data_IF_358606511607
#
_entry.id   IF_358606511607
#
_cell.length_a   1.000
_cell.length_b   1.000
_cell.length_c   1.000
_cell.angle_alpha   90.00
_cell.angle_beta   90.00
_cell.angle_gamma   90.00
#
_symmetry.space_group_name_H-M   'P 1'
#
loop_
_entity.id
_entity.type
_entity.pdbx_description
1 polymer ?
#
# COMPACT_ATOMS: atom_id res chain seq x y z
N UNK A 1 -8.44 -12.74 23.16
CA UNK A 1 -7.64 -12.13 21.94
C UNK A 1 -8.29 -10.98 20.77
N UNK A 2 -8.05 -10.09 20.87
CA UNK A 2 -8.98 -9.26 20.15
C UNK A 2 -8.79 -9.97 18.53
N UNK A 3 -9.14 -10.08 17.32
CA UNK A 3 -9.34 -10.76 16.14
C UNK A 3 -9.63 -9.77 15.48
N UNK A 4 -8.76 -9.30 14.16
CA UNK A 4 -8.70 -8.04 13.88
C UNK A 4 -8.88 -8.63 12.62
N UNK A 5 -9.58 -8.18 11.78
CA UNK A 5 -10.77 -8.63 10.30
C UNK A 5 -9.81 -7.69 9.31
N UNK A 6 -9.45 -8.35 8.36
CA UNK A 6 -9.03 -7.58 6.67
C UNK A 6 -9.52 -7.82 5.76
N UNK A 7 -10.25 -6.85 5.49
CA UNK A 7 -11.14 -7.48 3.60
C UNK A 7 -10.25 -8.11 2.98
N UNK A 8 -10.36 -8.78 1.89
CA UNK A 8 -9.73 -9.20 0.46
C UNK A 8 -10.14 -9.56 -0.58
N UNK A 9 -10.38 -8.74 -1.79
CA UNK A 9 -11.03 -8.91 -2.73
C UNK A 9 -10.32 -9.96 -3.96
N UNK A 10 -10.16 -10.31 -4.58
CA UNK A 10 -10.22 -10.65 -6.19
C UNK A 10 -10.17 -9.53 -7.13
N UNK A 11 -8.74 -9.26 -7.62
CA UNK A 11 -9.06 -8.32 -8.69
C UNK A 11 -9.02 -8.91 -9.95
N UNK A 12 -8.21 -10.31 -9.95
CA UNK A 12 -7.84 -11.69 -10.90
C UNK A 12 -8.67 -12.40 -10.90
N UNK A 13 -9.16 -13.15 -12.26
CA UNK A 13 -9.70 -14.46 -12.03
C UNK A 13 -8.90 -15.45 -11.14
N UNK A 14 -7.45 -15.78 -11.50
CA UNK A 14 -6.49 -16.64 -11.33
C UNK A 14 -5.58 -16.45 -9.79
N UNK A 15 -6.38 -15.21 -9.46
CA UNK A 15 -5.66 -14.91 -7.70
C UNK A 15 -5.91 -15.97 -6.79
N UNK A 16 -5.04 -15.74 -6.14
CA UNK A 16 -5.35 -16.86 -4.63
C UNK A 16 -5.32 -16.05 -3.87
N UNK A 17 -6.24 -16.18 -2.60
CA UNK A 17 -6.47 -15.73 -1.65
C UNK A 17 -5.47 -16.28 -0.29
N UNK A 18 -4.41 -14.85 0.47
CA UNK A 18 -3.91 -14.87 1.08
C UNK A 18 -3.58 -16.32 2.29
N UNK A 19 -2.90 -17.22 1.96
CA UNK A 19 -3.10 -18.43 3.27
C UNK A 19 -1.51 -18.55 4.11
N UNK A 20 -2.09 -18.83 5.00
CA UNK A 20 -0.80 -19.17 5.98
C UNK A 20 -0.21 -20.98 5.44
N UNK A 21 1.21 -20.79 5.40
CA UNK A 21 1.56 -22.38 5.64
C UNK A 21 1.03 -23.15 6.68
N UNK A 22 1.37 -23.01 7.60
CA UNK A 22 0.81 -23.61 9.12
C UNK A 22 -0.33 -22.43 9.96
N UNK A 23 -0.71 -23.14 10.85
CA UNK A 23 -1.63 -22.28 11.55
C UNK A 23 -1.01 -21.47 12.78
N UNK A 24 0.64 -22.10 12.77
CA UNK A 24 1.59 -20.92 13.78
C UNK A 24 2.08 -20.10 12.86
N UNK A 25 2.36 -19.76 11.94
CA UNK A 25 2.79 -18.64 11.17
C UNK A 25 2.46 -17.57 11.05
N UNK A 26 3.18 -16.34 11.73
CA UNK A 26 2.67 -14.80 11.85
C UNK A 26 2.06 -13.90 10.63
N UNK A 27 2.47 -14.84 9.40
CA UNK A 27 2.11 -14.41 8.04
C UNK A 27 1.31 -15.22 7.53
N UNK A 28 1.01 -14.50 6.26
CA UNK A 28 0.52 -14.86 4.79
C UNK A 28 0.79 -15.14 3.51
N UNK A 29 0.83 -16.25 3.27
CA UNK A 29 1.76 -15.70 2.05
C UNK A 29 0.53 -15.39 0.89
N UNK A 30 0.92 -14.67 0.09
CA UNK A 30 0.52 -14.32 -1.28
C UNK A 30 1.21 -14.45 -2.45
N UNK A 31 0.55 -15.16 -3.56
CA UNK A 31 0.82 -15.52 -4.57
C UNK A 31 0.61 -14.42 -5.99
N UNK A 32 2.01 -14.12 -6.73
CA UNK A 32 1.64 -13.51 -8.16
C UNK A 32 1.08 -14.78 -9.22
N UNK A 33 -0.16 -13.89 -9.55
CA UNK A 33 -1.03 -14.30 -10.78
C UNK A 33 -0.40 -14.62 -12.15
N UNK A 34 1.02 -14.01 -12.15
CA UNK A 34 1.70 -14.15 -14.02
C UNK A 34 3.27 -14.58 -13.01
N UNK A 35 4.16 -14.58 -14.54
CA UNK A 35 5.52 -14.85 -14.30
C UNK A 35 6.21 -13.18 -14.26
N UNK A 36 5.64 -12.42 -14.06
CA UNK A 36 6.19 -11.04 -13.45
C UNK A 36 6.85 -10.15 -14.94
N UNK A 37 6.54 -9.13 -14.65
CA UNK A 37 6.59 -8.04 -16.20
C UNK A 37 7.97 -7.42 -15.80
N UNK A 38 9.37 -7.43 -16.81
CA UNK A 38 10.26 -6.26 -16.30
C UNK A 38 9.77 -4.88 -16.23
N UNK A 39 10.38 -4.19 -15.63
CA UNK A 39 10.36 -2.70 -16.09
C UNK A 39 10.83 -2.21 -16.99
N UNK A 40 10.76 -0.85 -17.46
CA UNK A 40 11.06 -0.64 -19.06
C UNK A 40 12.43 -0.87 -19.31
N UNK A 41 13.18 -0.34 -18.04
CA UNK A 41 14.75 -0.37 -17.81
C UNK A 41 15.47 -1.53 -17.00
N UNK A 42 14.79 -2.71 -17.08
CA UNK A 42 15.40 -3.77 -17.12
C UNK A 42 16.23 -3.95 -15.36
N UNK A 43 15.57 -2.81 -14.46
CA UNK A 43 15.83 -3.01 -13.00
C UNK A 43 15.29 -4.05 -12.11
N UNK A 44 13.72 -4.22 -12.72
CA UNK A 44 13.14 -5.12 -11.66
C UNK A 44 11.95 -5.76 -12.29
N UNK A 45 11.40 -6.57 -11.62
CA UNK A 45 10.53 -7.26 -12.10
C UNK A 45 9.21 -6.88 -11.62
N UNK A 46 8.13 -6.74 -11.80
CA UNK A 46 7.04 -6.35 -11.52
C UNK A 46 5.92 -7.77 -11.26
N UNK A 47 5.47 -8.12 -9.86
CA UNK A 47 4.39 -9.04 -10.11
C UNK A 47 3.33 -8.83 -9.76
N UNK A 48 1.67 -8.86 -10.42
CA UNK A 48 0.89 -8.69 -9.86
C UNK A 48 0.07 -9.99 -9.12
N UNK A 49 -0.42 -10.12 -7.79
CA UNK A 49 -1.10 -10.60 -6.99
C UNK A 49 -2.17 -10.75 -7.22
N UNK A 50 -3.28 -10.04 -8.03
CA UNK A 50 -4.86 -10.05 -8.48
C UNK A 50 -5.52 -9.93 -7.34
N UNK A 51 -4.56 -9.56 -6.11
CA UNK A 51 -5.49 -9.04 -5.39
C UNK A 51 -5.79 -7.70 -4.82
N UNK A 52 -6.72 -7.04 -4.05
CA UNK A 52 -6.81 -5.86 -3.17
C UNK A 52 -7.10 -6.15 -1.85
N UNK A 53 -6.55 -5.69 -1.00
CA UNK A 53 -6.51 -5.93 0.63
C UNK A 53 -7.31 -3.84 0.88
N UNK A 54 -8.27 -4.78 2.09
CA UNK A 54 -8.85 -3.29 3.21
C UNK A 54 -8.20 -3.06 4.08
N UNK A 55 -7.78 -2.40 4.87
CA UNK A 55 -7.47 -3.07 6.47
C UNK A 55 -8.12 -1.55 7.28
N UNK A 56 -8.18 -2.62 8.21
CA UNK A 56 -8.95 -1.47 9.01
C UNK A 56 -7.89 -0.75 9.65
N UNK A 57 -8.81 0.73 10.00
CA UNK A 57 -8.18 1.86 10.54
C UNK A 57 -6.91 1.46 11.09
N UNK A 58 -5.87 2.42 11.72
CA UNK A 58 -5.23 2.18 12.32
C UNK A 58 -4.04 1.40 12.70
N UNK A 59 -3.95 0.30 11.52
CA UNK A 59 -3.93 -0.78 10.98
C UNK A 59 -3.24 -0.75 9.42
N UNK A 60 -2.06 -1.10 9.39
CA UNK A 60 -0.82 -0.95 8.37
C UNK A 60 -0.75 -2.89 7.80
N UNK A 61 -0.46 -3.55 6.43
CA UNK A 61 0.00 -4.63 6.18
C UNK A 61 1.98 -4.31 5.97
N UNK A 62 2.47 -4.98 6.44
CA UNK A 62 3.63 -5.24 6.06
C UNK A 62 3.89 -6.27 4.99
N UNK A 63 4.87 -6.24 3.72
CA UNK A 63 4.96 -6.91 3.27
C UNK A 63 5.89 -7.28 2.98
N UNK A 64 6.81 -8.41 2.95
CA UNK A 64 8.13 -8.64 3.01
C UNK A 64 8.39 -10.41 2.36
N UNK A 65 9.76 -10.03 1.70
CA UNK A 65 10.04 -11.29 0.79
C UNK A 65 9.98 -12.44 1.89
N UNK A 66 9.63 -13.82 1.09
CA UNK A 66 9.55 -14.87 1.75
C UNK A 66 11.40 -15.32 2.04
N UNK A 67 11.53 -17.10 2.82
CA UNK A 67 13.12 -16.73 3.10
C UNK A 67 13.35 -17.06 1.87
N UNK A 68 12.90 -17.99 0.89
CA UNK A 68 12.84 -18.70 0.02
C UNK A 68 13.04 -18.08 -1.16
N UNK A 69 12.98 -16.45 -1.30
CA UNK A 69 13.22 -16.18 -2.20
C UNK A 69 14.50 -15.85 -2.90
N UNK A 70 15.51 -15.66 -1.88
CA UNK A 70 17.27 -15.72 -1.64
C UNK A 70 17.53 -16.90 -3.07
N UNK A 71 16.72 -18.13 -2.80
CA UNK A 71 17.04 -19.23 -3.84
C UNK A 71 17.36 -18.87 -4.76
N UNK A 72 16.50 -17.88 -5.68
CA UNK A 72 16.26 -17.10 -7.05
C UNK A 72 17.11 -15.92 -7.28
N UNK A 73 18.36 -15.87 -6.48
CA UNK A 73 18.88 -14.43 -6.10
C UNK A 73 17.54 -13.01 -6.33
N UNK A 74 16.32 -13.23 -5.82
CA UNK A 74 15.35 -12.41 -5.98
C UNK A 74 15.83 -11.59 -4.52
N UNK A 75 15.43 -10.39 -4.24
CA UNK A 75 15.30 -9.51 -2.92
C UNK A 75 13.71 -8.47 -3.46
N UNK A 76 13.35 -7.90 -2.62
CA UNK A 76 12.35 -7.16 -2.80
C UNK A 76 12.41 -6.04 -2.76
N UNK A 77 12.02 -5.25 -3.65
CA UNK A 77 13.14 -3.44 -3.96
C UNK A 77 13.10 -2.71 -3.23
N UNK A 78 11.84 -3.05 -2.57
CA UNK A 78 11.78 -1.77 -1.23
C UNK A 78 12.39 -2.69 0.11
N UNK A 79 12.82 -3.63 0.16
CA UNK A 79 13.10 -4.51 1.58
C UNK A 79 11.78 -5.12 2.12
N UNK A 80 11.08 -3.93 2.83
CA UNK A 80 9.48 -4.16 2.94
C UNK A 80 8.69 -3.21 2.47
N UNK A 81 7.79 -3.43 2.14
CA UNK A 81 6.76 -2.70 1.06
C UNK A 81 5.42 -2.48 2.91
N UNK A 82 4.95 -1.27 3.17
CA UNK A 82 3.89 -0.91 3.72
C UNK A 82 2.69 -0.42 3.10
N UNK A 83 1.19 -0.93 3.43
CA UNK A 83 0.45 -0.65 2.60
C UNK A 83 -0.43 0.19 3.83
N UNK A 84 -0.73 1.27 3.90
CA UNK A 84 -1.83 1.83 4.88
C UNK A 84 -2.31 2.99 4.43
N UNK A 85 -3.15 3.34 5.18
CA UNK A 85 -4.33 4.49 4.58
C UNK A 85 -4.50 5.78 5.26
N UNK A 86 -4.85 6.90 4.69
CA UNK A 86 -4.48 8.28 5.47
C UNK A 86 -5.50 8.95 5.99
N UNK A 87 -5.67 9.05 7.37
CA UNK A 87 -7.26 9.56 7.90
C UNK A 87 -8.22 10.87 7.22
N UNK A 88 -8.81 11.19 7.21
CA UNK A 88 -9.59 12.11 7.26
C UNK A 88 -8.75 13.32 8.30
N UNK A 89 -8.90 14.78 7.79
CA UNK A 89 -7.84 15.65 8.34
C UNK A 89 -6.50 15.64 8.25
N UNK A 90 -5.99 14.46 6.99
CA UNK A 90 -4.41 14.59 6.74
C UNK A 90 -4.39 15.19 5.20
N UNK A 91 -2.95 16.84 5.80
CA UNK A 91 -2.79 17.29 5.13
C UNK A 91 -1.95 17.20 3.85
N UNK A 92 -2.31 16.81 2.79
CA UNK A 92 -1.64 16.79 1.76
C UNK A 92 -0.84 17.88 0.82
N UNK A 93 0.44 18.06 0.49
CA UNK A 93 0.81 19.03 -0.23
C UNK A 93 0.43 19.02 -1.58
N UNK A 94 0.13 20.08 -2.15
CA UNK A 94 -0.24 19.98 -3.60
C UNK A 94 0.64 21.75 -3.94
N UNK A 95 0.24 21.97 -5.11
CA UNK A 95 1.16 22.52 -5.66
C UNK A 95 0.79 24.40 -5.16
N UNK A 96 -0.53 24.29 -4.88
CA UNK A 96 -1.33 25.31 -4.48
C UNK A 96 -1.19 25.50 -2.97
N UNK A 97 -0.39 24.86 -2.12
CA UNK A 97 -0.80 24.71 -0.90
C UNK A 97 -0.92 23.86 -0.06
N UNK A 98 -1.00 23.60 1.36
CA UNK A 98 -1.60 22.06 2.03
C UNK A 98 -3.28 22.05 1.63
N UNK A 99 -3.80 21.24 1.55
CA UNK A 99 -5.39 20.80 1.14
C UNK A 99 -5.26 19.74 2.15
N UNK A 100 -6.59 19.41 2.42
CA UNK A 100 -7.46 18.20 3.30
C UNK A 100 -7.25 16.91 2.41
N UNK A 101 -7.22 15.69 2.33
CA UNK A 101 -7.02 14.57 2.18
C UNK A 101 -8.62 14.49 1.45
N UNK A 102 -9.52 14.95 2.22
CA UNK A 102 -11.27 14.80 2.17
C UNK A 102 -11.47 16.00 0.92
N UNK A 103 -10.67 17.19 0.94
CA UNK A 103 -10.91 18.02 -0.05
C UNK A 103 -10.61 17.25 -1.27
N UNK A 104 -9.56 17.29 -1.64
CA UNK A 104 -8.70 16.62 -2.71
C UNK A 104 -10.10 15.55 -3.58
N UNK A 105 -10.42 14.67 -2.59
CA UNK A 105 -11.06 13.51 -2.94
C UNK A 105 -12.74 13.89 -3.36
N UNK A 106 -12.91 14.98 -2.40
CA UNK A 106 -14.35 15.58 -3.08
C UNK A 106 -14.43 16.93 -4.33
N UNK A 107 -12.78 17.01 -4.44
CA UNK A 107 -12.59 17.85 -5.79
C UNK A 107 -13.24 17.13 -7.21
N UNK A 108 -13.88 17.85 -7.86
CA UNK A 108 -13.84 17.45 -9.33
C UNK A 108 -12.93 17.22 -10.22
N UNK A 109 -12.40 18.81 -9.68
CA UNK A 109 -10.59 18.74 -10.40
C UNK A 109 -10.01 17.43 -10.39
N UNK A 110 -9.04 17.73 -10.70
CA UNK A 110 -7.84 16.69 -10.92
C UNK A 110 -6.74 17.73 -10.00
N UNK A 111 -6.72 17.68 -8.64
CA UNK A 111 -5.79 17.67 -7.85
C UNK A 111 -4.46 17.47 -8.08
N UNK A 112 -3.51 18.16 -8.75
CA UNK A 112 -1.70 17.81 -8.52
C UNK A 112 -1.29 17.52 -7.08
N UNK A 113 -0.98 16.89 -6.75
CA UNK A 113 0.61 16.66 -5.65
C UNK A 113 1.61 16.87 -5.91
N UNK A 114 2.00 17.39 -4.55
CA UNK A 114 3.82 17.42 -4.49
C UNK A 114 4.17 15.46 -3.78
N UNK A 115 4.82 15.20 -4.99
CA UNK A 115 5.14 13.93 -4.90
C UNK A 115 7.10 14.26 -4.78
N UNK A 116 7.84 13.16 -4.12
CA UNK A 116 9.20 13.20 -4.40
C UNK A 116 9.29 11.59 -5.68
N UNK A 117 10.44 12.68 -6.25
CA UNK A 117 10.99 12.10 -7.69
C UNK A 117 12.47 11.35 -7.85
N UNK A 118 12.19 10.28 -7.63
CA UNK A 118 14.18 9.73 -6.87
C UNK A 118 15.01 9.83 -7.75
N UNK A 119 14.78 9.65 -8.75
CA UNK A 119 15.74 9.41 -10.20
C UNK A 119 16.20 11.11 -10.01
N UNK A 120 15.91 12.42 -10.19
CA UNK A 120 16.02 13.42 -10.34
C UNK A 120 16.39 14.08 -8.73
N UNK A 121 15.97 13.18 -7.97
CA UNK A 121 15.90 13.52 -6.72
C UNK A 121 15.59 15.12 -5.87
N UNK A 122 14.31 15.12 -6.43
CA UNK A 122 13.67 16.71 -6.10
C UNK A 122 12.07 16.37 -6.30
N UNK A 123 11.52 17.54 -5.61
CA UNK A 123 9.50 17.32 -5.42
C UNK A 123 9.48 17.96 -6.67
N UNK A 124 8.57 17.17 -7.02
CA UNK A 124 7.71 17.24 -8.43
C UNK A 124 5.80 17.66 -8.37
N UNK A 125 5.56 18.10 -9.12
CA UNK A 125 4.18 17.85 -9.38
C UNK A 125 3.80 16.37 -10.14
N UNK A 126 2.60 15.84 -9.25
CA UNK A 126 2.44 14.43 -10.23
C UNK A 126 0.95 14.57 -9.76
N UNK A 127 0.37 13.85 -10.89
CA UNK A 127 -0.91 13.79 -10.81
C UNK A 127 -1.82 11.99 -9.74
N UNK A 128 -2.49 12.98 -9.48
CA UNK A 128 -3.17 11.30 -8.12
C UNK A 128 -3.91 10.46 -10.13
N UNK A 129 -4.05 9.15 -9.68
CA UNK A 129 -4.27 8.27 -10.40
C UNK A 129 -5.57 8.09 -10.04
N UNK A 130 -5.67 7.52 -9.25
CA UNK A 130 -6.82 7.34 -8.37
C UNK A 130 -6.84 7.15 -6.76
N UNK A 131 -8.35 7.63 -6.33
CA UNK A 131 -8.79 7.98 -4.95
C UNK A 131 -9.48 6.90 -4.90
N UNK A 132 -10.03 6.21 -3.60
CA UNK A 132 -10.76 5.53 -2.84
C UNK A 132 -11.23 6.02 -1.59
N UNK A 133 -12.68 6.37 -0.90
CA UNK A 133 -12.56 6.09 0.44
C UNK A 133 -13.44 5.12 1.21
N UNK A 134 -12.28 5.00 2.53
CA UNK A 134 -13.59 3.86 2.84
C UNK A 134 -13.99 4.65 3.90
N UNK A 135 -15.83 3.92 4.59
CA UNK A 135 -16.70 4.89 5.33
C UNK A 135 -16.43 3.93 6.44
N UNK A 136 -17.64 4.47 7.73
CA UNK A 136 -17.77 3.96 8.93
C UNK A 136 -16.39 3.31 9.92
N UNK A 137 -15.30 3.57 9.65
CA UNK A 137 -13.69 3.82 10.54
C UNK A 137 -13.74 4.58 11.77
N UNK A 138 -13.69 3.56 13.37
CA UNK A 138 -13.44 4.40 14.27
C UNK A 138 -11.81 4.58 14.08
N UNK A 139 -11.80 5.97 14.45
CA UNK A 139 -9.93 6.51 15.16
C UNK A 139 -9.76 6.19 16.26
N UNK A 140 -8.36 5.52 16.67
CA UNK A 140 -8.14 5.82 17.78
C UNK A 140 -6.52 6.55 17.91
N UNK A 141 -7.04 7.83 18.83
CA UNK A 141 -5.51 8.43 18.98
C UNK A 141 -4.92 8.01 20.27
N UNK A 142 -3.66 7.64 19.78
CA UNK A 142 -2.71 7.26 20.77
C UNK A 142 -1.70 8.37 21.38
N UNK A 143 -2.04 8.58 22.76
CA UNK A 143 -0.63 9.53 23.53
C UNK A 143 0.23 8.63 24.23
N UNK A 144 1.11 9.22 23.66
CA UNK A 144 2.54 8.43 24.21
C UNK A 144 3.33 9.80 25.23
N UNK A 145 3.36 9.45 26.64
CA UNK A 145 3.84 10.09 27.27
C UNK A 145 5.46 10.14 27.21
N UNK A 146 5.84 11.70 27.00
CA UNK A 146 7.45 11.79 27.08
C UNK A 146 7.64 11.48 28.06
N UNK A 147 8.91 10.83 28.50
CA UNK A 147 10.16 10.24 29.46
C UNK A 147 11.11 11.29 29.34
#
# INVERSE_FOLDING_TARGET
MNRISMKVKRTHPDAQMPTQGKTTDSGYDVVAVDDGVWDKEGRYIEYDTGIAVELPIGYHLKNSARSSVSKYDLVLCNGEGLIDCVPAGTLIKTPNGDKLVEDIFSSTDKTNILSFNEEEWQIEEDSITDMWIKEDVQLYEIETEEN
#
